data_IF_308919374734
#
_entry.id   IF_308919374734
#
_cell.length_a   1.000
_cell.length_b   1.000
_cell.length_c   1.000
_cell.angle_alpha   90.00
_cell.angle_beta   90.00
_cell.angle_gamma   90.00
#
_symmetry.space_group_name_H-M   'P 1'
#
loop_
_entity.id
_entity.type
_entity.pdbx_description
1 polymer ?
#
# COMPACT_ATOMS: atom_id res chain seq x y z
N UNK A 1 -30.93 -85.37 28.17
CA UNK A 1 -30.10 -84.52 29.36
C UNK A 1 -29.51 -83.71 28.37
N UNK A 2 -30.25 -82.35 27.22
CA UNK A 2 -29.46 -81.67 26.47
C UNK A 2 -30.31 -80.22 26.17
N UNK A 3 -31.30 -80.11 26.47
CA UNK A 3 -32.00 -79.10 26.50
C UNK A 3 -32.31 -77.48 27.69
N UNK A 4 -32.02 -78.18 28.97
CA UNK A 4 -31.37 -76.76 29.27
C UNK A 4 -30.21 -75.99 29.95
N UNK A 5 -29.08 -76.46 28.94
CA UNK A 5 -28.08 -75.91 29.19
C UNK A 5 -28.40 -75.01 28.09
N UNK A 6 -29.15 -74.88 26.94
CA UNK A 6 -28.96 -74.27 25.61
C UNK A 6 -30.22 -72.81 26.24
N UNK A 7 -30.80 -73.20 26.82
CA UNK A 7 -32.18 -72.17 27.44
C UNK A 7 -30.87 -70.89 28.34
N UNK A 8 -30.17 -71.27 29.04
CA UNK A 8 -29.34 -70.47 29.64
C UNK A 8 -28.31 -69.80 29.07
N UNK A 9 -27.89 -70.06 27.74
CA UNK A 9 -27.24 -69.11 26.69
C UNK A 9 -27.56 -68.39 25.85
N UNK A 10 -28.94 -68.24 25.86
CA UNK A 10 -30.16 -67.38 25.70
C UNK A 10 -30.25 -65.94 26.23
N UNK A 11 -30.24 -66.53 27.55
CA UNK A 11 -30.69 -65.80 28.69
C UNK A 11 -29.43 -64.44 28.83
N UNK A 12 -28.67 -64.21 28.26
CA UNK A 12 -27.41 -63.22 28.34
C UNK A 12 -27.14 -62.35 26.81
N UNK A 13 -27.95 -62.94 25.90
CA UNK A 13 -27.07 -62.07 24.52
C UNK A 13 -28.23 -60.78 24.14
N UNK A 14 -28.77 -60.16 25.07
CA UNK A 14 -29.34 -58.89 25.29
C UNK A 14 -28.58 -57.70 26.37
N UNK A 15 -27.32 -57.91 26.12
CA UNK A 15 -27.48 -56.61 26.41
C UNK A 15 -27.97 -55.70 25.37
N UNK A 16 -28.82 -54.86 26.29
CA UNK A 16 -30.14 -54.24 25.18
C UNK A 16 -29.28 -53.53 23.98
N UNK A 17 -29.78 -53.58 22.82
CA UNK A 17 -29.39 -52.47 21.52
C UNK A 17 -29.68 -51.06 22.42
N UNK A 18 -30.59 -50.58 23.20
CA UNK A 18 -30.76 -49.34 23.80
C UNK A 18 -29.74 -49.45 24.79
N UNK A 19 -28.70 -50.28 25.95
CA UNK A 19 -27.74 -50.18 26.43
C UNK A 19 -26.28 -49.09 25.54
N UNK A 20 -26.47 -50.55 24.46
CA UNK A 20 -25.30 -49.99 23.25
C UNK A 20 -25.26 -48.53 22.64
N UNK A 21 -26.76 -48.30 22.31
CA UNK A 21 -27.35 -46.82 21.67
C UNK A 21 -26.70 -45.96 22.67
N UNK A 22 -27.06 -46.01 24.55
CA UNK A 22 -26.30 -45.08 25.10
C UNK A 22 -25.34 -44.94 25.66
N UNK A 23 -24.65 -45.83 25.09
CA UNK A 23 -23.25 -46.32 25.58
C UNK A 23 -22.98 -45.57 24.35
N UNK A 24 -22.97 -45.56 23.19
CA UNK A 24 -22.75 -45.15 21.80
C UNK A 24 -22.67 -43.28 21.74
N UNK A 25 -24.15 -43.48 22.33
CA UNK A 25 -23.96 -41.64 22.93
C UNK A 25 -23.30 -41.17 24.24
N UNK A 26 -23.49 -41.48 24.48
CA UNK A 26 -22.98 -41.10 26.19
C UNK A 26 -21.25 -41.13 25.34
N UNK A 27 -20.63 -41.52 25.09
CA UNK A 27 -19.14 -41.90 24.07
C UNK A 27 -19.22 -40.83 23.30
N UNK A 28 -20.30 -40.42 22.01
CA UNK A 28 -20.29 -39.70 21.21
C UNK A 28 -20.06 -38.01 22.12
N UNK A 29 -20.79 -37.85 22.99
CA UNK A 29 -21.49 -37.14 23.95
C UNK A 29 -19.96 -36.26 24.86
N UNK A 30 -19.19 -37.63 25.57
CA UNK A 30 -18.00 -37.56 25.46
C UNK A 30 -16.61 -37.03 24.80
N UNK A 31 -17.07 -37.36 23.86
CA UNK A 31 -16.04 -37.40 22.41
C UNK A 31 -15.98 -35.66 22.10
N UNK A 32 -17.47 -35.64 22.41
CA UNK A 32 -17.42 -34.05 21.37
C UNK A 32 -17.46 -32.98 22.53
N UNK A 33 -17.17 -33.04 23.54
CA UNK A 33 -16.86 -32.55 25.07
C UNK A 33 -15.35 -32.26 24.82
N UNK A 34 -15.05 -33.23 24.94
CA UNK A 34 -13.68 -33.40 24.64
C UNK A 34 -13.12 -32.46 23.69
N UNK A 35 -13.76 -32.48 22.59
CA UNK A 35 -12.88 -31.80 21.17
C UNK A 35 -13.67 -30.39 21.59
N UNK A 36 -14.73 -29.96 22.03
CA UNK A 36 -14.85 -28.25 22.71
C UNK A 36 -13.87 -28.00 23.35
N UNK A 37 -13.71 -28.65 24.88
CA UNK A 37 -12.29 -27.94 25.67
C UNK A 37 -11.60 -27.73 24.82
N UNK A 38 -11.13 -28.84 23.88
CA UNK A 38 -9.95 -28.59 23.36
C UNK A 38 -9.31 -27.61 22.64
N UNK A 39 -10.66 -27.43 21.81
CA UNK A 39 -10.71 -26.13 20.52
C UNK A 39 -11.11 -25.10 21.62
N UNK A 40 -12.03 -24.92 23.01
CA UNK A 40 -12.09 -23.39 23.39
C UNK A 40 -10.61 -23.35 23.79
N UNK A 41 -9.96 -24.06 24.72
CA UNK A 41 -8.16 -24.25 24.99
C UNK A 41 -7.45 -23.81 23.64
N UNK A 42 -7.31 -23.96 22.56
CA UNK A 42 -6.91 -23.68 21.63
C UNK A 42 -7.21 -22.46 21.25
N UNK A 43 -8.50 -22.06 21.00
CA UNK A 43 -8.75 -20.59 20.65
C UNK A 43 -8.51 -19.66 21.48
N UNK A 44 -8.62 -19.95 23.13
CA UNK A 44 -8.13 -19.29 24.10
C UNK A 44 -6.23 -18.92 23.89
N UNK A 45 -5.63 -19.87 23.71
CA UNK A 45 -4.79 -19.38 23.64
C UNK A 45 -3.88 -18.65 22.15
N UNK A 46 -4.67 -18.74 20.97
CA UNK A 46 -4.76 -18.18 19.74
C UNK A 46 -5.05 -16.75 20.15
N UNK A 47 -6.21 -16.42 20.41
CA UNK A 47 -6.24 -15.18 20.84
C UNK A 47 -5.60 -14.51 22.23
N UNK A 48 -4.82 -15.27 22.77
CA UNK A 48 -3.88 -14.57 23.88
C UNK A 48 -2.36 -14.20 23.30
N UNK A 49 -2.17 -15.29 21.60
CA UNK A 49 -1.02 -14.82 21.09
C UNK A 49 -1.19 -14.00 19.98
N UNK A 50 -2.85 -13.53 19.68
CA UNK A 50 -2.80 -12.56 18.40
C UNK A 50 -2.68 -11.17 18.85
N UNK A 51 -1.71 -10.69 17.65
CA UNK A 51 -1.35 -9.39 17.89
C UNK A 51 -0.50 -8.81 18.52
N UNK A 52 0.19 -9.78 18.81
CA UNK A 52 1.19 -10.12 20.23
C UNK A 52 0.73 -9.53 22.20
N UNK A 53 -0.99 -10.37 21.68
CA UNK A 53 -1.49 -10.46 22.97
C UNK A 53 -2.53 -9.12 23.42
N UNK A 54 -2.01 -7.96 22.53
CA UNK A 54 -2.62 -6.60 22.85
C UNK A 54 -4.35 -6.78 22.72
N UNK A 55 -5.13 -7.70 21.86
CA UNK A 55 -6.18 -8.40 21.70
C UNK A 55 -7.02 -7.88 22.97
N UNK A 56 -8.07 -7.35 23.75
CA UNK A 56 -9.14 -7.32 24.89
C UNK A 56 -9.55 -8.91 24.85
N UNK A 57 -9.56 -9.84 25.56
CA UNK A 57 -10.13 -11.15 24.84
C UNK A 57 -11.61 -11.55 25.30
N UNK A 58 -12.26 -11.00 26.06
CA UNK A 58 -13.69 -10.53 26.22
C UNK A 58 -14.37 -9.72 25.22
N UNK A 59 -13.58 -8.44 24.62
CA UNK A 59 -14.13 -7.84 23.52
C UNK A 59 -14.50 -8.70 22.00
N UNK A 60 -13.43 -9.38 22.23
CA UNK A 60 -12.98 -9.95 20.69
C UNK A 60 -13.52 -10.89 20.76
N UNK A 61 -14.10 -12.16 22.01
CA UNK A 61 -14.09 -13.72 21.60
C UNK A 61 -15.61 -13.79 21.89
N UNK A 62 -16.57 -12.21 21.75
CA UNK A 62 -18.00 -12.23 21.74
C UNK A 62 -18.45 -11.96 20.40
N UNK A 63 -16.92 -11.47 19.56
CA UNK A 63 -17.32 -11.21 17.64
C UNK A 63 -17.30 -12.57 17.07
N UNK A 64 -16.35 -13.53 17.78
CA UNK A 64 -15.92 -14.55 16.98
C UNK A 64 -17.13 -15.44 17.16
N UNK A 65 -17.42 -16.75 15.97
CA UNK A 65 -18.13 -18.58 16.79
C UNK A 65 -17.33 -19.14 17.73
N UNK A 66 -18.28 -19.52 18.50
CA UNK A 66 -17.51 -20.32 19.72
C UNK A 66 -17.42 -21.60 19.35
N UNK A 67 -18.57 -22.59 18.01
CA UNK A 67 -18.42 -23.65 17.29
C UNK A 67 -17.15 -23.54 16.45
N UNK A 68 -16.37 -22.67 15.85
CA UNK A 68 -15.63 -23.37 15.23
C UNK A 68 -14.12 -22.44 15.59
N UNK A 69 -13.01 -23.69 15.16
CA UNK A 69 -11.34 -23.43 15.47
C UNK A 69 -10.79 -22.37 15.07
N UNK A 70 -9.98 -21.65 15.56
CA UNK A 70 -9.89 -20.45 14.80
C UNK A 70 -8.28 -20.14 14.67
N UNK A 71 -7.78 -19.23 13.49
CA UNK A 71 -6.43 -19.53 13.18
C UNK A 71 -5.89 -18.42 12.88
N UNK A 72 -4.65 -18.40 12.88
CA UNK A 72 -3.52 -16.99 13.07
C UNK A 72 -3.16 -17.36 12.25
N UNK A 73 -2.99 -16.03 10.96
CA UNK A 73 -2.63 -16.05 9.77
C UNK A 73 -1.11 -15.69 9.58
N UNK A 74 -1.05 -13.98 9.86
CA UNK A 74 -0.54 -13.09 9.95
C UNK A 74 0.08 -12.89 11.12
N UNK A 75 1.35 -13.12 11.59
CA UNK A 75 1.67 -12.30 13.37
C UNK A 75 2.70 -10.75 13.25
N UNK A 76 2.27 -10.72 14.02
CA UNK A 76 3.21 -8.90 14.93
C UNK A 76 4.40 -8.88 13.73
N UNK A 77 4.35 -8.13 12.30
CA UNK A 77 5.62 -8.33 12.39
C UNK A 77 5.74 -6.12 12.45
N UNK A 78 6.10 -6.04 13.70
CA UNK A 78 6.87 -4.76 14.44
C UNK A 78 8.19 -4.62 14.06
N UNK A 79 9.18 -5.28 13.04
CA UNK A 79 10.52 -4.82 12.81
C UNK A 79 10.84 -4.23 12.01
N UNK A 80 10.07 -3.38 11.63
CA UNK A 80 10.11 -2.41 10.45
C UNK A 80 9.42 -2.87 9.30
N UNK A 81 10.32 -2.42 8.07
CA UNK A 81 9.36 -3.00 6.36
C UNK A 81 9.82 -4.38 6.01
N UNK A 82 9.18 -5.29 6.79
CA UNK A 82 9.17 -6.94 6.45
C UNK A 82 7.92 -7.82 6.01
N UNK A 83 7.26 -7.09 5.97
CA UNK A 83 5.66 -7.76 5.25
C UNK A 83 5.73 -7.50 3.97
N UNK A 84 5.04 -7.84 2.91
CA UNK A 84 4.83 -8.21 1.81
C UNK A 84 4.26 -6.75 1.32
N UNK A 85 4.97 -5.64 1.22
CA UNK A 85 4.70 -4.05 1.02
C UNK A 85 5.68 -3.18 2.12
N UNK A 86 5.99 -2.12 1.43
CA UNK A 86 6.93 -1.14 2.26
C UNK A 86 7.03 -0.39 3.33
N UNK A 87 5.08 -0.49 4.31
CA UNK A 87 4.71 0.06 4.72
C UNK A 87 3.50 -0.09 6.09
N UNK A 88 3.36 -0.94 6.68
CA UNK A 88 2.70 -1.58 7.55
C UNK A 88 3.06 -1.47 8.95
N UNK A 89 2.74 -0.78 9.97
CA UNK A 89 3.28 -1.24 11.54
C UNK A 89 3.08 -2.22 12.20
N UNK A 90 1.74 -2.38 11.78
CA UNK A 90 1.13 -3.90 12.41
C UNK A 90 0.00 -4.52 11.46
N UNK A 91 0.03 -5.81 11.17
CA UNK A 91 -1.15 -6.59 10.61
C UNK A 91 -1.49 -7.87 11.37
N UNK A 92 -2.06 -8.17 11.81
CA UNK A 92 -3.09 -9.17 12.63
C UNK A 92 -4.12 -9.92 11.75
N UNK A 93 -4.43 -10.78 11.31
CA UNK A 93 -5.31 -11.83 10.68
C UNK A 93 -5.99 -12.79 11.64
N UNK A 94 -7.42 -12.98 11.96
CA UNK A 94 -7.83 -14.28 12.49
C UNK A 94 -8.92 -14.78 11.96
N UNK A 95 -8.88 -16.06 11.16
CA UNK A 95 -9.64 -16.66 10.65
C UNK A 95 -10.27 -18.12 11.13
N UNK A 96 -11.44 -17.84 10.72
CA UNK A 96 -12.43 -18.92 11.31
C UNK A 96 -13.72 -19.65 9.83
N UNK A 97 -13.85 -20.92 10.15
CA UNK A 97 -14.22 -21.25 8.92
C UNK A 97 -13.58 -21.55 7.44
N UNK A 98 -14.75 -20.89 6.73
CA UNK A 98 -14.44 -21.06 5.32
C UNK A 98 -14.74 -19.67 4.93
N UNK A 99 -15.21 -18.79 5.58
CA UNK A 99 -15.36 -16.84 5.08
C UNK A 99 -15.20 -16.20 6.43
N UNK A 100 -14.61 -16.79 7.33
CA UNK A 100 -14.41 -15.77 8.62
C UNK A 100 -13.47 -15.01 8.74
N UNK A 101 -13.34 -13.61 8.77
CA UNK A 101 -12.04 -12.82 9.13
C UNK A 101 -12.37 -12.00 10.11
N UNK A 102 -11.18 -11.68 10.94
CA UNK A 102 -11.12 -10.59 11.51
C UNK A 102 -9.79 -9.76 11.54
N UNK A 103 -9.63 -9.09 10.86
CA UNK A 103 -8.37 -8.41 9.69
C UNK A 103 -8.15 -6.61 11.43
N UNK A 104 -7.22 -6.96 11.38
CA UNK A 104 -6.46 -5.68 12.52
C UNK A 104 -5.21 -5.09 11.39
N UNK A 105 -4.89 -4.12 11.45
CA UNK A 105 -3.95 -3.06 11.13
C UNK A 105 -4.05 -1.90 11.25
N UNK A 106 -2.58 -1.78 11.72
CA UNK A 106 -2.12 -0.31 12.21
C UNK A 106 -1.01 0.12 10.87
N UNK A 107 -1.49 1.16 9.99
CA UNK A 107 -0.98 1.89 8.69
C UNK A 107 -0.58 3.23 9.03
N UNK A 108 0.75 3.93 8.89
CA UNK A 108 0.80 5.17 8.76
C UNK A 108 0.11 5.76 8.12
N UNK A 109 -0.27 6.99 9.03
CA UNK A 109 -1.05 8.14 7.87
C UNK A 109 -0.26 9.11 7.14
N UNK A 110 0.69 7.92 6.39
CA UNK A 110 1.26 9.41 5.73
C UNK A 110 0.79 10.80 4.75
N UNK A 111 0.17 11.64 5.17
CA UNK A 111 -0.39 12.87 4.05
C UNK A 111 -0.71 12.64 2.60
N UNK A 112 0.13 12.12 1.85
CA UNK A 112 0.06 10.96 0.52
C UNK A 112 0.96 10.11 0.66
N UNK A 113 0.27 8.97 -0.48
CA UNK A 113 1.43 7.70 -0.63
C UNK A 113 2.85 8.09 -1.17
N UNK A 114 3.76 8.71 -0.02
CA UNK A 114 4.99 8.61 -0.68
C UNK A 114 5.75 7.65 -1.42
N UNK A 115 5.25 7.74 -3.18
CA UNK A 115 5.78 6.69 -3.86
C UNK A 115 7.54 7.10 -3.94
N UNK A 116 8.64 6.59 -3.87
CA UNK A 116 9.42 6.46 -4.23
C UNK A 116 10.02 7.72 -5.43
N UNK A 117 10.62 8.40 -4.87
CA UNK A 117 10.27 10.20 -6.06
C UNK A 117 10.28 9.90 -7.36
N UNK A 118 10.84 8.75 -8.13
CA UNK A 118 11.40 8.44 -9.07
C UNK A 118 10.02 8.68 -10.42
N UNK A 119 10.47 9.58 -11.49
CA UNK A 119 9.72 9.74 -12.45
C UNK A 119 8.51 8.51 -12.91
N UNK A 120 9.43 7.08 -12.64
CA UNK A 120 8.62 5.94 -13.48
C UNK A 120 7.67 5.51 -11.75
N UNK A 121 8.05 5.87 -10.69
CA UNK A 121 7.12 5.86 -9.55
C UNK A 121 6.23 6.82 -9.56
N UNK A 122 6.07 7.72 -9.98
CA UNK A 122 5.17 8.93 -10.00
C UNK A 122 3.81 8.33 -11.06
N UNK A 123 4.69 7.81 -12.43
CA UNK A 123 3.80 7.49 -13.57
C UNK A 123 3.05 6.45 -13.42
N UNK A 124 3.90 5.45 -12.79
CA UNK A 124 3.53 3.96 -12.13
C UNK A 124 2.33 4.37 -11.72
N UNK A 125 1.61 5.13 -10.67
CA UNK A 125 0.91 5.34 -9.47
C UNK A 125 -0.50 5.78 -9.98
N UNK A 126 -0.42 6.07 -11.65
CA UNK A 126 -1.73 6.72 -12.32
C UNK A 126 -2.23 4.83 -12.79
N UNK A 127 -0.99 3.77 -12.83
CA UNK A 127 -1.68 2.44 -13.11
C UNK A 127 -1.84 1.71 -12.52
N UNK A 128 -0.89 2.02 -11.35
CA UNK A 128 -1.49 1.04 -10.19
C UNK A 128 -2.46 0.97 -9.53
N UNK A 129 -3.45 0.33 -9.60
CA UNK A 129 -4.49 -0.26 -8.42
C UNK A 129 -3.47 -0.32 -7.16
N UNK A 130 -4.52 0.76 -6.21
CA UNK A 130 -3.79 1.38 -4.95
C UNK A 130 -3.83 -0.40 -4.45
N UNK A 131 -2.93 -0.82 -3.46
CA UNK A 131 -3.10 -2.35 -3.62
C UNK A 131 -4.31 -2.25 -2.21
N UNK A 132 -4.72 -3.49 -1.79
CA UNK A 132 -6.00 -3.41 -1.30
C UNK A 132 -6.22 -3.02 -0.04
N UNK A 133 -4.70 -3.40 0.40
CA UNK A 133 -4.50 -2.96 1.80
C UNK A 133 -4.37 -2.05 1.91
N UNK A 134 -3.88 -1.10 1.31
CA UNK A 134 -3.62 0.61 1.46
C UNK A 134 -4.95 1.31 1.17
N UNK A 135 -6.43 0.09 0.87
CA UNK A 135 -6.96 1.68 0.63
C UNK A 135 -8.59 0.56 1.90
N UNK A 136 -8.02 -0.23 2.43
CA UNK A 136 -8.67 -1.33 3.62
C UNK A 136 -9.52 -0.67 4.53
N UNK A 137 -8.52 0.68 5.67
CA UNK A 137 -9.08 1.29 6.16
C UNK A 137 -10.74 2.21 5.35
N UNK A 138 -11.21 2.23 4.16
CA UNK A 138 -12.33 2.95 3.43
C UNK A 138 -12.96 1.87 3.88
N UNK A 139 -13.20 0.35 3.78
CA UNK A 139 -14.05 -0.71 3.89
C UNK A 139 -14.40 -1.39 5.07
N UNK A 140 -12.82 -0.49 6.26
CA UNK A 140 -13.35 -1.26 7.39
C UNK A 140 -14.24 -1.01 8.63
N UNK A 141 -14.75 -2.03 9.22
CA UNK A 141 -15.87 -1.80 10.07
C UNK A 141 -15.93 -0.54 11.49
N UNK A 142 -14.68 -0.53 11.69
CA UNK A 142 -14.16 0.38 12.69
C UNK A 142 -12.67 0.60 12.45
N UNK A 143 -12.74 2.12 12.61
CA UNK A 143 -10.98 2.74 12.51
C UNK A 143 -10.64 4.02 13.52
N UNK A 144 -9.62 4.31 13.90
CA UNK A 144 -9.28 5.24 14.62
C UNK A 144 -7.85 5.92 13.69
N UNK A 145 -8.00 7.46 13.97
CA UNK A 145 -6.41 7.78 13.60
C UNK A 145 -5.69 8.54 15.05
N UNK A 146 -4.47 7.57 15.19
CA UNK A 146 -3.93 8.23 16.53
C UNK A 146 -2.65 9.57 16.58
N UNK A 147 -2.82 10.16 17.02
CA UNK A 147 -1.19 10.85 17.01
C UNK A 147 -0.06 10.41 17.27
N UNK A 148 0.80 10.65 17.10
CA UNK A 148 2.52 9.95 17.44
C UNK A 148 3.51 11.30 17.19
N UNK A 149 3.69 12.25 18.66
CA UNK A 149 3.97 13.31 17.71
C UNK A 149 5.66 13.42 17.92
N UNK A 150 6.33 12.13 18.36
CA UNK A 150 7.76 12.38 18.54
C UNK A 150 8.35 11.72 17.42
N UNK A 151 7.11 10.83 16.29
CA UNK A 151 7.12 10.06 15.10
C UNK A 151 7.31 8.56 15.09
N UNK A 152 6.77 7.96 14.35
CA UNK A 152 6.76 6.18 14.51
C UNK A 152 8.66 5.90 14.28
N UNK A 153 9.64 5.41 14.65
CA UNK A 153 10.41 4.86 14.16
C UNK A 153 10.48 4.05 13.30
N UNK A 154 11.79 3.72 12.29
CA UNK A 154 11.97 3.12 11.10
C UNK A 154 11.44 4.20 9.89
N UNK A 155 10.99 5.11 9.72
CA UNK A 155 10.67 5.77 8.90
C UNK A 155 11.61 7.02 8.43
N UNK A 156 12.21 7.32 7.17
CA UNK A 156 12.87 8.46 7.14
C UNK A 156 12.50 10.25 8.02
N UNK A 157 11.02 10.34 7.44
CA UNK A 157 10.74 11.62 7.86
C UNK A 157 9.98 10.87 8.73
N UNK A 158 9.26 12.07 10.07
CA UNK A 158 8.77 11.94 11.43
C UNK A 158 7.30 11.54 10.82
N UNK A 159 6.56 10.28 10.96
CA UNK A 159 5.43 10.22 10.68
C UNK A 159 4.75 10.04 12.26
N UNK A 160 3.68 11.46 11.84
CA UNK A 160 3.58 11.87 13.52
C UNK A 160 2.20 11.75 13.54
N UNK A 161 1.16 10.80 12.65
CA UNK A 161 0.19 10.12 12.95
C UNK A 161 0.13 8.89 12.18
N UNK A 162 -0.79 7.63 12.85
CA UNK A 162 -1.36 6.75 11.98
C UNK A 162 -2.55 6.26 12.31
N UNK A 163 -2.95 5.44 11.76
CA UNK A 163 -4.34 5.06 11.35
C UNK A 163 -4.45 3.67 11.99
N UNK A 164 -5.25 3.22 12.80
CA UNK A 164 -5.96 1.68 12.90
C UNK A 164 -6.91 1.50 12.96
N UNK A 165 -7.38 0.15 11.88
CA UNK A 165 -8.37 -0.13 11.74
C UNK A 165 -9.00 -1.92 11.90
N UNK A 166 -10.27 -2.26 11.99
CA UNK A 166 -10.56 -3.46 12.21
C UNK A 166 -11.80 -3.63 11.35
N UNK A 167 -11.58 -4.93 10.71
CA UNK A 167 -12.45 -5.51 9.47
C UNK A 167 -13.11 -6.94 9.94
N UNK A 168 -14.11 -7.06 9.96
CA UNK A 168 -15.32 -8.06 10.13
C UNK A 168 -15.40 -8.75 8.88
N UNK A 169 -15.09 -9.87 8.47
CA UNK A 169 -16.02 -10.71 7.27
C UNK A 169 -17.27 -11.77 7.61
N UNK A 170 -17.78 -11.98 6.47
CA UNK A 170 -19.06 -12.58 6.34
C UNK A 170 -19.93 -12.43 7.75
N UNK A 171 -19.59 -13.80 8.67
CA UNK A 171 -20.24 -14.41 10.01
C UNK A 171 -20.30 -13.49 11.14
N UNK A 172 -18.95 -12.66 11.11
CA UNK A 172 -19.35 -11.60 11.95
C UNK A 172 -19.82 -10.07 11.94
N UNK A 173 -19.86 -10.14 10.64
CA UNK A 173 -19.72 -8.25 10.07
C UNK A 173 -21.25 -8.01 10.52
N UNK A 174 -22.33 -9.08 10.92
CA UNK A 174 -23.73 -8.77 10.53
C UNK A 174 -24.14 -8.81 12.71
N UNK A 175 -23.22 -8.89 13.35
CA UNK A 175 -23.12 -9.08 14.70
C UNK A 175 -23.99 -7.31 15.07
N UNK A 176 -25.05 -7.63 15.93
CA UNK A 176 -25.63 -6.06 16.12
C UNK A 176 -25.05 -5.14 17.10
N UNK A 177 -23.75 -4.32 16.68
CA UNK A 177 -22.90 -3.50 17.48
C UNK A 177 -21.49 -3.97 16.98
N UNK A 178 -21.11 -4.28 16.20
CA UNK A 178 -19.54 -5.47 16.08
C UNK A 178 -18.79 -4.15 15.95
N UNK A 179 -18.91 -2.87 15.32
CA UNK A 179 -18.47 -1.47 15.26
C UNK A 179 -17.66 -1.07 16.75
N UNK A 180 -18.97 -1.11 17.11
CA UNK A 180 -18.60 -0.67 18.93
C UNK A 180 -18.13 -1.93 19.58
N UNK A 181 -17.95 -2.75 19.57
CA UNK A 181 -17.38 -3.88 20.39
C UNK A 181 -16.08 -4.09 19.30
N UNK A 182 -15.51 -3.39 18.53
CA UNK A 182 -14.45 -3.85 18.19
C UNK A 182 -13.26 -2.18 18.11
N UNK A 183 -14.27 -1.66 18.89
CA UNK A 183 -13.64 -0.12 19.07
C UNK A 183 -12.73 -0.52 20.07
N UNK A 184 -13.03 -1.55 21.60
CA UNK A 184 -11.79 -1.82 22.08
C UNK A 184 -10.82 -2.07 21.85
N UNK A 185 -10.89 -3.09 20.83
CA UNK A 185 -9.73 -3.61 19.96
C UNK A 185 -8.27 -2.79 19.35
N UNK A 186 -9.25 -2.11 18.29
CA UNK A 186 -8.84 -0.58 17.87
C UNK A 186 -8.27 0.10 18.94
N UNK A 187 -8.56 0.42 19.67
CA UNK A 187 -8.10 1.57 20.86
C UNK A 187 -7.07 0.64 21.23
N UNK A 188 -7.11 -0.68 21.84
CA UNK A 188 -5.93 -1.43 22.59
C UNK A 188 -4.70 -1.79 21.35
N UNK A 189 -5.32 -1.73 20.48
CA UNK A 189 -3.97 -1.77 19.00
C UNK A 189 -3.44 -0.29 19.28
N UNK A 190 -4.38 0.69 18.97
CA UNK A 190 -3.51 2.01 18.74
C UNK A 190 -2.87 2.71 19.87
N UNK A 191 -3.05 1.98 21.28
CA UNK A 191 -2.26 2.33 22.80
C UNK A 191 -0.71 1.47 21.90
N UNK A 192 -1.15 0.27 22.09
CA UNK A 192 0.02 -0.56 22.05
C UNK A 192 1.19 0.10 20.86
N UNK A 193 0.47 0.07 20.06
CA UNK A 193 1.40 0.82 18.92
C UNK A 193 2.31 2.12 19.35
N UNK A 194 1.98 2.79 20.11
CA UNK A 194 2.21 4.24 20.54
C UNK A 194 2.96 4.00 21.74
N UNK A 195 2.89 3.15 22.67
CA UNK A 195 3.75 2.74 23.79
C UNK A 195 5.13 2.04 23.74
N UNK A 196 5.01 1.08 22.26
CA UNK A 196 5.91 0.63 21.80
C UNK A 196 6.99 1.27 20.90
N UNK A 197 6.43 2.14 19.92
CA UNK A 197 6.97 3.46 18.80
C UNK A 197 7.41 4.55 20.33
N UNK A 198 6.88 4.91 21.30
CA UNK A 198 7.57 5.53 22.32
C UNK A 198 7.29 6.74 21.91
N UNK A 199 6.30 6.86 21.20
CA UNK A 199 6.23 8.16 19.86
C UNK A 199 5.07 9.80 20.54
N UNK A 200 4.90 9.14 21.82
CA UNK A 200 3.53 10.33 22.86
C UNK A 200 2.53 10.48 22.26
N UNK A 201 2.10 11.32 22.34
CA UNK A 201 0.58 11.53 22.00
C UNK A 201 -0.46 11.58 23.28
N UNK A 202 -1.94 11.57 22.83
CA UNK A 202 -3.04 11.15 24.01
C UNK A 202 -3.47 10.07 23.71
N UNK A 203 -3.73 9.51 24.65
CA UNK A 203 -4.28 7.68 24.97
C UNK A 203 -5.66 7.85 23.80
N UNK A 204 -5.54 6.89 23.41
CA UNK A 204 -6.65 6.97 22.55
C UNK A 204 -7.81 5.85 23.05
N UNK A 205 -9.25 6.14 23.50
CA UNK A 205 -10.08 5.85 23.92
C UNK A 205 -11.19 5.19 22.89
N UNK A 206 -11.93 3.85 23.23
CA UNK A 206 -12.43 3.41 22.77
C UNK A 206 -13.91 3.76 22.05
N UNK A 207 -13.71 5.45 23.04
CA UNK A 207 -15.24 6.33 22.36
C UNK A 207 -14.52 7.34 21.49
N UNK A 208 -13.15 7.35 21.00
CA UNK A 208 -12.27 7.87 19.57
C UNK A 208 -13.07 7.38 18.57
N UNK A 209 -12.94 5.70 19.09
CA UNK A 209 -13.38 5.01 17.26
C UNK A 209 -14.64 4.97 16.84
N UNK A 210 -14.50 5.11 15.48
CA UNK A 210 -15.75 5.52 14.61
C UNK A 210 -15.61 4.52 13.25
N UNK A 211 -17.09 3.89 13.24
CA UNK A 211 -16.97 3.76 11.64
C UNK A 211 -15.98 4.53 10.27
N UNK A 212 -15.93 3.87 9.47
CA UNK A 212 -15.37 5.36 8.39
C UNK A 212 -16.33 6.02 7.55
N UNK A 213 -16.36 7.34 7.53
CA UNK A 213 -17.78 7.73 6.59
C UNK A 213 -17.90 7.20 5.46
N UNK A 214 -19.40 6.83 5.37
CA UNK A 214 -20.01 6.53 4.31
C UNK A 214 -19.33 6.93 2.84
N UNK A 215 -18.04 6.40 1.98
CA UNK A 215 -17.82 6.78 0.50
C UNK A 215 -19.22 6.57 0.06
N UNK A 216 -20.01 8.12 -0.85
CA UNK A 216 -20.70 7.90 -1.82
C UNK A 216 -19.67 7.27 -3.25
N UNK A 217 -20.76 6.20 -3.54
CA UNK A 217 -20.24 5.23 -4.37
C UNK A 217 -20.03 5.94 -5.96
N UNK A 218 -18.55 6.77 -5.54
CA UNK A 218 -18.17 7.62 -7.20
C UNK A 218 -18.25 5.99 -8.42
N UNK A 219 -19.36 6.17 -9.20
CA UNK A 219 -19.29 5.51 -10.39
C UNK A 219 -18.00 5.47 -11.39
N UNK A 220 -17.23 4.10 -10.67
CA UNK A 220 -16.29 4.25 -11.19
C UNK A 220 -16.36 2.91 -12.25
N UNK A 221 -17.05 3.81 -13.41
CA UNK A 221 -17.18 2.95 -14.38
C UNK A 221 -17.18 4.55 -15.66
N UNK A 222 -15.78 5.06 -15.75
CA UNK A 222 -15.56 5.33 -17.03
C UNK A 222 -13.84 5.95 -16.90
N UNK A 223 -12.82 5.43 -17.63
CA UNK A 223 -11.58 5.60 -17.79
C UNK A 223 -11.29 4.92 -18.96
N UNK A 224 -12.30 5.47 -20.28
CA UNK A 224 -11.77 5.07 -21.17
C UNK A 224 -10.27 5.82 -21.57
N UNK A 225 -9.57 4.66 -22.30
CA UNK A 225 -8.46 5.21 -22.86
C UNK A 225 -8.75 6.09 -23.91
N UNK A 226 -8.62 7.80 -23.73
CA UNK A 226 -8.73 8.65 -24.79
C UNK A 226 -7.58 9.10 -25.54
N UNK A 227 -7.27 8.44 -26.62
CA UNK A 227 -5.89 9.13 -27.76
C UNK A 227 -5.21 10.55 -27.32
N UNK A 228 -6.15 10.97 -26.49
CA UNK A 228 -5.23 12.49 -25.99
C UNK A 228 -4.58 12.68 -25.20
N UNK A 229 -3.20 13.23 -25.34
CA UNK A 229 -1.98 13.28 -24.84
C UNK A 229 -2.40 14.05 -23.42
N UNK A 230 -1.69 13.11 -22.51
CA UNK A 230 -1.51 13.71 -21.35
C UNK A 230 -1.75 15.52 -21.43
N UNK A 231 -2.61 16.15 -19.82
CA UNK A 231 -2.22 17.30 -19.58
C UNK A 231 -0.64 17.58 -19.31
N UNK A 232 -0.23 17.29 -18.67
CA UNK A 232 1.28 16.98 -17.70
C UNK A 232 2.18 17.00 -19.76
N UNK A 233 1.86 16.48 -20.69
CA UNK A 233 2.75 16.28 -21.61
C UNK A 233 2.30 17.24 -23.02
N UNK A 234 1.40 17.95 -22.48
CA UNK A 234 0.47 19.07 -23.78
C UNK A 234 2.07 20.15 -24.23
N UNK A 235 2.80 20.29 -23.32
CA UNK A 235 3.41 21.07 -23.47
C UNK A 235 4.88 21.08 -24.65
N UNK A 236 4.67 19.65 -24.30
CA UNK A 236 5.87 19.12 -25.32
C UNK A 236 5.65 18.76 -26.81
N UNK A 237 6.14 19.61 -27.63
CA UNK A 237 6.31 19.03 -29.05
C UNK A 237 7.40 18.36 -29.95
N UNK A 238 7.14 17.15 -30.65
CA UNK A 238 8.58 16.41 -32.03
C UNK A 238 9.57 17.19 -31.84
N UNK A 239 9.25 18.17 -32.40
CA UNK A 239 10.38 19.01 -32.85
C UNK A 239 11.60 19.74 -32.44
N UNK A 240 11.22 19.58 -30.61
CA UNK A 240 12.38 20.24 -30.09
C UNK A 240 13.31 19.23 -29.87
N UNK A 241 13.17 17.80 -30.35
CA UNK A 241 14.48 16.61 -30.43
C UNK A 241 14.17 16.28 -31.89
N UNK A 242 14.41 16.82 -32.89
CA UNK A 242 14.26 16.40 -34.58
C UNK A 242 13.30 15.46 -34.41
N UNK A 243 12.17 15.41 -33.74
CA UNK A 243 11.50 14.08 -34.05
C UNK A 243 10.50 14.22 -34.71
N UNK A 244 9.28 12.99 -35.18
CA UNK A 244 8.31 13.35 -36.08
C UNK A 244 7.04 12.74 -35.29
N UNK A 245 5.87 13.36 -35.72
CA UNK A 245 4.56 13.10 -34.89
C UNK A 245 4.95 11.58 -34.96
N UNK A 246 4.07 11.12 -34.01
CA UNK A 246 3.85 9.85 -33.78
C UNK A 246 2.94 8.89 -34.24
N UNK A 247 3.22 8.02 -34.84
CA UNK A 247 2.32 7.25 -35.54
C UNK A 247 1.86 6.38 -34.62
N UNK A 248 0.69 5.36 -35.57
CA UNK A 248 -0.14 4.22 -34.68
C UNK A 248 0.43 3.36 -33.54
N UNK A 249 2.11 3.31 -33.75
CA UNK A 249 2.49 1.95 -33.33
C UNK A 249 3.69 2.65 -32.48
N UNK A 250 3.79 3.81 -32.15
CA UNK A 250 4.44 4.20 -31.46
C UNK A 250 3.99 4.67 -29.88
N UNK A 251 4.73 4.26 -28.99
CA UNK A 251 4.47 4.18 -27.66
C UNK A 251 3.50 5.32 -26.86
N UNK A 252 2.22 5.53 -26.38
CA UNK A 252 1.54 6.54 -26.29
C UNK A 252 2.45 7.27 -25.04
N UNK A 253 2.40 8.98 -24.81
CA UNK A 253 2.60 9.82 -23.73
C UNK A 253 1.81 9.25 -22.73
N UNK A 254 2.96 9.26 -21.43
CA UNK A 254 2.76 9.18 -20.08
C UNK A 254 2.81 10.36 -19.22
N UNK A 255 1.46 10.03 -18.57
CA UNK A 255 1.67 11.50 -18.16
C UNK A 255 0.79 11.73 -16.32
N UNK A 256 0.93 12.21 -15.56
CA UNK A 256 0.43 12.66 -14.57
C UNK A 256 -0.07 13.97 -14.11
N UNK A 257 -0.69 14.85 -13.62
CA UNK A 257 -0.65 16.02 -12.73
C UNK A 257 -1.48 16.05 -11.52
N UNK A 258 -0.60 16.12 -10.52
CA UNK A 258 -0.96 15.98 -9.21
C UNK A 258 -0.47 17.38 -8.00
N UNK A 259 -1.64 17.14 -7.09
CA UNK A 259 -1.26 18.77 -6.33
C UNK A 259 0.23 18.67 -5.94
N UNK A 260 1.01 17.76 -5.76
CA UNK A 260 2.46 17.54 -4.86
C UNK A 260 3.16 17.18 -6.30
N UNK A 261 2.85 16.71 -7.35
CA UNK A 261 3.79 16.67 -9.01
C UNK A 261 3.19 16.91 -9.76
N UNK A 262 3.58 16.77 -10.89
CA UNK A 262 3.71 16.84 -12.12
C UNK A 262 4.18 16.25 -13.03
N UNK A 263 4.04 15.07 -14.21
CA UNK A 263 5.09 13.96 -14.07
C UNK A 263 4.73 13.91 -15.57
N UNK A 264 5.80 13.89 -16.89
CA UNK A 264 5.40 13.72 -18.09
C UNK A 264 6.28 12.61 -18.60
N UNK A 265 6.32 11.68 -18.98
CA UNK A 265 7.11 10.17 -19.99
C UNK A 265 6.79 10.51 -21.48
N UNK A 266 7.49 10.78 -22.60
CA UNK A 266 7.85 10.45 -23.78
C UNK A 266 8.53 9.83 -24.34
N UNK A 267 8.04 8.93 -25.43
CA UNK A 267 9.14 8.70 -26.17
C UNK A 267 8.75 9.33 -27.90
N UNK A 268 10.05 9.42 -28.35
CA UNK A 268 10.04 10.55 -29.95
C UNK A 268 10.69 9.69 -30.55
N UNK A 269 9.73 9.74 -31.64
CA UNK A 269 10.37 8.35 -33.01
C UNK A 269 11.29 9.50 -33.69
N UNK A 270 12.52 9.54 -34.25
CA UNK A 270 13.52 10.85 -34.67
C UNK A 270 13.10 10.65 -36.30
N UNK A 271 13.13 12.01 -36.73
CA UNK A 271 12.55 12.12 -38.21
C UNK A 271 13.85 11.90 -38.96
N UNK A 272 15.07 12.35 -38.70
CA UNK A 272 16.21 11.70 -39.51
C UNK A 272 16.91 10.61 -38.61
N UNK A 273 16.89 9.64 -37.86
CA UNK A 273 18.25 8.80 -37.24
C UNK A 273 19.57 8.92 -37.80
N UNK A 274 20.19 9.09 -37.23
CA UNK A 274 22.03 8.87 -37.59
C UNK A 274 22.09 7.98 -37.88
N UNK A 275 21.83 6.91 -36.92
CA UNK A 275 21.95 5.39 -36.81
C UNK A 275 21.41 4.74 -36.52
N UNK A 276 21.19 3.42 -36.50
CA UNK A 276 20.53 2.30 -36.09
C UNK A 276 20.11 2.11 -34.45
N UNK A 277 20.95 2.98 -33.83
CA UNK A 277 20.74 3.38 -31.89
C UNK A 277 19.79 4.18 -32.21
N UNK A 278 19.52 5.78 -33.03
CA UNK A 278 18.95 6.63 -32.67
C UNK A 278 17.79 6.91 -33.51
N UNK A 279 16.98 5.53 -33.45
CA UNK A 279 15.35 5.81 -34.03
C UNK A 279 14.46 6.33 -32.87
N UNK A 280 14.76 6.53 -31.75
CA UNK A 280 13.81 7.17 -30.93
C UNK A 280 14.76 8.00 -29.56
N UNK A 281 14.23 8.98 -29.40
CA UNK A 281 14.66 10.30 -28.10
C UNK A 281 13.46 9.70 -27.04
N UNK A 282 14.24 10.04 -26.03
CA UNK A 282 12.97 9.75 -24.83
C UNK A 282 13.47 11.21 -23.87
N UNK A 283 11.78 12.01 -23.41
CA UNK A 283 12.42 13.26 -22.64
C UNK A 283 11.24 12.48 -21.33
N UNK A 284 11.63 12.46 -19.98
CA UNK A 284 11.14 12.78 -18.78
C UNK A 284 11.00 13.88 -18.16
N UNK A 285 9.82 14.50 -17.52
CA UNK A 285 9.65 16.07 -17.23
C UNK A 285 9.03 15.46 -15.54
N UNK A 286 9.51 16.25 -14.71
CA UNK A 286 9.01 16.41 -13.35
C UNK A 286 9.00 17.64 -12.41
N UNK A 287 8.35 17.82 -11.78
CA UNK A 287 8.25 19.07 -10.92
C UNK A 287 7.49 18.37 -9.59
N UNK A 288 8.39 18.38 -8.31
CA UNK A 288 7.97 18.13 -7.03
C UNK A 288 7.79 19.73 -6.32
N UNK A 289 6.26 19.63 -5.76
CA UNK A 289 6.28 20.20 -4.64
C UNK A 289 5.61 19.80 -3.46
N UNK A 290 4.94 20.91 -2.29
CA UNK A 290 4.77 20.25 -0.96
C UNK A 290 5.75 19.31 0.00
N UNK A 291 4.41 18.62 -0.18
CA UNK A 291 5.05 16.85 0.62
C UNK A 291 6.24 16.42 0.10
N UNK A 292 6.44 16.08 -1.54
CA UNK A 292 7.27 15.09 -1.89
C UNK A 292 8.35 16.21 -2.69
N UNK A 293 8.75 17.09 -1.61
CA UNK A 293 9.86 18.26 -2.41
C UNK A 293 11.21 17.70 -1.75
N UNK A 294 10.69 17.72 -0.33
CA UNK A 294 12.19 17.38 0.83
C UNK A 294 12.49 15.59 0.57
N UNK A 295 11.49 14.82 -0.14
CA UNK A 295 12.14 13.29 -0.56
C UNK A 295 12.79 13.16 -2.02
N UNK A 296 11.95 13.87 -2.70
CA UNK A 296 12.72 14.17 -4.20
C UNK A 296 14.41 14.41 -4.05
N UNK A 297 14.87 15.32 -2.68
CA UNK A 297 16.05 16.34 -2.82
C UNK A 297 17.04 15.13 -1.62
N UNK A 298 16.03 13.37 -0.82
CA UNK A 298 17.11 13.07 -0.33
C UNK A 298 16.91 11.72 -1.84
N UNK A 299 15.83 11.67 -1.97
CA UNK A 299 16.44 10.65 -3.15
C UNK A 299 16.90 10.61 -3.93
N UNK A 300 16.85 11.60 -4.69
CA UNK A 300 18.17 12.34 -5.66
C UNK A 300 19.27 12.86 -5.01
N UNK A 301 20.01 13.10 -3.38
CA UNK A 301 20.75 13.62 -3.13
C UNK A 301 21.86 13.04 -3.83
N UNK A 302 22.43 12.21 -4.19
CA UNK A 302 23.59 11.93 -4.34
C UNK A 302 23.94 12.94 -6.14
N UNK A 303 22.74 12.85 -6.72
CA UNK A 303 22.61 13.00 -8.53
C UNK A 303 22.71 14.76 -8.11
N UNK A 304 21.71 15.43 -7.15
CA UNK A 304 22.15 16.65 -6.78
C UNK A 304 23.22 17.39 -6.37
N UNK A 305 24.14 16.56 -5.91
CA UNK A 305 25.05 16.51 -5.31
C UNK A 305 26.48 16.65 -6.09
N UNK A 306 25.86 16.04 -7.46
CA UNK A 306 26.91 15.58 -8.67
C UNK A 306 26.72 16.66 -9.73
N UNK A 307 26.12 18.12 -9.57
CA UNK A 307 25.74 18.53 -10.40
C UNK A 307 26.82 19.18 -10.89
N UNK A 308 26.86 19.31 -12.19
CA UNK A 308 27.57 20.49 -12.79
C UNK A 308 26.89 21.38 -14.24
N UNK A 309 27.75 22.47 -14.14
CA UNK A 309 27.04 23.38 -15.02
C UNK A 309 27.44 22.81 -16.22
N UNK A 310 28.37 22.16 -16.61
CA UNK A 310 29.00 22.08 -18.26
C UNK A 310 29.53 20.14 -17.64
N UNK A 311 29.18 19.50 -17.48
CA UNK A 311 29.41 17.94 -17.07
C UNK A 311 29.87 17.25 -18.66
N UNK A 312 30.69 16.74 -18.64
CA UNK A 312 30.72 15.49 -19.69
C UNK A 312 30.60 14.34 -20.04
N UNK A 313 29.75 14.06 -20.97
CA UNK A 313 29.98 12.56 -21.15
C UNK A 313 30.49 11.75 -20.81
N UNK A 314 30.28 10.76 -20.09
CA UNK A 314 30.71 9.41 -19.91
C UNK A 314 31.38 8.63 -21.53
N UNK A 315 32.67 8.20 -21.84
CA UNK A 315 32.94 7.39 -22.86
C UNK A 315 32.51 6.38 -23.98
N UNK A 316 31.74 6.00 -24.29
CA UNK A 316 31.19 4.31 -24.35
C UNK A 316 29.97 4.05 -24.47
N UNK A 317 29.06 4.93 -23.98
CA UNK A 317 27.41 4.66 -24.00
C UNK A 317 27.24 4.48 -25.64
N UNK A 318 25.74 3.27 -25.46
CA UNK A 318 25.03 3.76 -26.31
C UNK A 318 23.95 4.35 -26.76
N UNK A 319 23.70 4.77 -25.54
CA UNK A 319 22.49 5.88 -25.37
C UNK A 319 23.26 6.87 -24.25
N UNK A 320 23.01 8.21 -24.33
CA UNK A 320 23.62 8.80 -23.27
C UNK A 320 22.62 9.85 -23.34
N UNK A 321 21.81 9.95 -21.88
CA UNK A 321 21.11 10.48 -20.81
C UNK A 321 21.60 11.51 -19.69
N UNK A 322 20.88 13.06 -20.60
CA UNK A 322 21.26 14.37 -19.61
C UNK A 322 20.04 14.35 -18.64
N UNK A 323 20.58 14.88 -17.28
CA UNK A 323 19.18 15.40 -16.78
C UNK A 323 19.36 17.13 -16.04
N UNK A 324 18.74 17.86 -16.69
CA UNK A 324 19.22 19.39 -16.28
C UNK A 324 18.23 19.39 -14.77
N UNK A 325 18.61 19.91 -13.89
CA UNK A 325 17.31 20.53 -12.73
C UNK A 325 17.13 22.27 -12.32
N UNK A 326 15.98 22.24 -12.01
CA UNK A 326 15.71 23.84 -12.14
C UNK A 326 15.28 23.48 -10.15
N UNK A 327 15.60 24.69 -9.54
CA UNK A 327 14.68 25.12 -8.34
C UNK A 327 13.33 26.42 -9.15
N UNK A 328 12.21 26.31 -8.81
CA UNK A 328 11.35 27.27 -9.36
C UNK A 328 10.38 27.62 -8.32
N UNK A 329 9.20 28.05 -9.07
CA UNK A 329 7.76 28.64 -7.42
C UNK A 329 6.79 28.35 -9.00
N UNK A 330 6.02 27.35 -8.87
CA UNK A 330 4.88 26.88 -9.50
C UNK A 330 3.89 26.90 -9.06
N UNK A 331 2.62 27.81 -9.60
CA UNK A 331 1.36 28.05 -8.51
C UNK A 331 1.51 28.38 -7.33
N UNK A 332 2.60 29.24 -7.04
CA UNK A 332 3.13 29.90 -5.63
C UNK A 332 3.75 28.98 -5.05
N UNK A 333 3.98 27.87 -4.99
CA UNK A 333 4.94 26.55 -4.06
C UNK A 333 6.23 26.81 -4.61
N UNK A 334 7.06 26.74 -4.11
CA UNK A 334 8.58 26.00 -3.63
C UNK A 334 8.61 24.66 -4.70
N UNK A 335 9.29 24.46 -5.99
CA UNK A 335 9.66 23.43 -6.78
C UNK A 335 10.83 23.00 -6.73
N UNK A 336 10.52 21.58 -6.77
CA UNK A 336 12.44 21.21 -7.71
C UNK A 336 11.59 20.58 -8.92
N UNK A 337 12.38 20.92 -10.36
CA UNK A 337 11.79 20.49 -11.60
C UNK A 337 12.93 20.07 -11.69
N UNK A 338 13.17 18.38 -12.63
CA UNK A 338 14.27 17.81 -13.37
C UNK A 338 13.30 17.53 -14.38
N UNK A 339 14.28 17.66 -15.96
CA UNK A 339 14.28 17.04 -16.73
C UNK A 339 15.48 15.71 -17.38
N UNK A 340 15.06 14.99 -17.66
CA UNK A 340 15.75 13.97 -18.65
C UNK A 340 15.79 14.18 -20.15
N UNK A 341 16.44 13.94 -20.57
CA UNK A 341 16.55 13.86 -22.29
C UNK A 341 17.92 12.65 -22.53
N UNK A 342 17.35 11.69 -23.11
CA UNK A 342 18.08 10.00 -23.88
C UNK A 342 17.85 10.56 -24.88
N UNK A 343 18.59 10.44 -25.59
CA UNK A 343 19.47 10.06 -27.01
C UNK A 343 20.46 9.39 -27.40
N UNK A 344 20.67 8.93 -29.18
CA UNK A 344 21.90 8.05 -29.50
C UNK A 344 23.30 9.20 -28.96
N UNK A 345 22.78 10.13 -29.21
CA UNK A 345 23.80 11.27 -29.33
C UNK A 345 23.86 12.62 -28.08
N UNK A 346 25.21 12.52 -27.55
CA UNK A 346 25.39 13.48 -26.32
C UNK A 346 25.05 15.10 -26.41
N UNK A 347 25.60 15.34 -27.71
CA UNK A 347 25.67 16.56 -28.14
C UNK A 347 23.97 17.25 -28.81
N UNK A 348 23.10 16.01 -28.99
CA UNK A 348 21.95 16.74 -29.34
C UNK A 348 21.39 16.67 -27.73
N UNK A 349 21.66 15.57 -26.67
CA UNK A 349 20.85 16.11 -25.67
C UNK A 349 21.68 17.35 -24.68
N UNK A 350 22.59 17.69 -25.11
CA UNK A 350 23.19 18.94 -24.28
C UNK A 350 22.54 20.12 -24.96
N UNK A 351 22.52 19.69 -26.62
CA UNK A 351 22.04 21.45 -26.91
C UNK A 351 20.29 21.76 -26.72
N UNK A 352 19.53 20.85 -26.35
CA UNK A 352 18.34 20.80 -26.39
C UNK A 352 17.10 20.47 -24.80
N UNK A 353 18.01 20.04 -23.76
CA UNK A 353 17.84 20.14 -22.28
C UNK A 353 17.37 21.16 -22.02
N UNK A 354 18.34 22.23 -21.94
CA UNK A 354 17.94 23.78 -21.20
C UNK A 354 16.40 24.47 -22.17
N UNK A 355 16.03 23.95 -23.25
CA UNK A 355 15.75 24.90 -23.99
C UNK A 355 14.04 23.55 -23.99
N UNK A 356 13.66 22.52 -23.68
CA UNK A 356 12.72 21.79 -23.20
C UNK A 356 12.77 21.80 -21.59
N UNK A 357 13.84 21.88 -20.86
CA UNK A 357 13.46 23.18 -19.49
C UNK A 357 12.76 23.68 -19.33
N UNK A 358 12.85 24.74 -20.00
CA UNK A 358 12.58 25.96 -20.29
C UNK A 358 11.13 25.97 -20.54
N UNK A 359 11.06 25.31 -21.87
CA UNK A 359 9.51 24.92 -22.24
C UNK A 359 8.44 24.31 -20.84
N UNK A 360 8.96 23.40 -20.87
CA UNK A 360 8.26 22.74 -19.72
C UNK A 360 7.96 23.81 -18.51
N UNK A 361 9.15 24.76 -17.58
CA UNK A 361 8.88 25.26 -17.23
C UNK A 361 7.56 26.34 -17.24
N UNK A 362 7.81 26.77 -18.57
CA UNK A 362 6.68 28.07 -18.89
C UNK A 362 5.14 27.39 -18.66
N UNK A 363 5.24 25.95 -19.47
CA UNK A 363 4.21 25.23 -19.32
C UNK A 363 3.13 25.53 -17.98
N UNK A 364 4.17 25.08 -17.17
CA UNK A 364 3.65 24.91 -16.27
C UNK A 364 3.51 25.82 -15.19
N UNK A 365 3.48 27.32 -15.37
CA UNK A 365 3.53 28.04 -15.08
C UNK A 365 4.68 28.24 -13.73
N UNK A 366 5.70 28.53 -13.71
CA UNK A 366 6.80 28.58 -13.03
C UNK A 366 7.35 29.57 -13.06
N UNK A 367 7.64 30.16 -11.76
CA UNK A 367 8.31 31.77 -11.86
C UNK A 367 9.41 31.46 -11.05
N UNK A 368 10.50 32.60 -11.34
CA UNK A 368 11.65 32.39 -10.59
C UNK A 368 12.32 31.18 -11.08
N UNK A 369 12.57 30.78 -11.91
CA UNK A 369 13.40 29.80 -12.46
C UNK A 369 15.06 29.56 -12.22
N UNK A 370 15.41 28.58 -11.80
CA UNK A 370 16.93 28.94 -11.33
C UNK A 370 17.34 27.79 -11.73
N UNK A 371 18.08 27.04 -12.91
CA UNK A 371 19.13 26.15 -13.48
C UNK A 371 20.05 26.18 -12.31
N UNK A 372 20.21 24.70 -11.44
CA UNK A 372 20.49 24.65 -10.04
C UNK A 372 21.99 23.84 -11.03
N UNK A 373 22.07 22.94 -12.12
CA UNK A 373 22.50 21.78 -13.05
C UNK A 373 22.42 21.04 -13.62
N UNK A 374 23.50 19.79 -14.14
CA UNK A 374 22.88 19.38 -15.13
C UNK A 374 24.17 17.63 -15.11
N UNK A 375 23.57 16.85 -15.23
CA UNK A 375 24.29 15.56 -14.89
C UNK A 375 23.88 14.72 -16.01
N UNK A 376 25.20 13.94 -16.41
CA UNK A 376 25.12 12.45 -17.19
C UNK A 376 25.06 11.36 -16.49
N UNK A 377 23.95 10.24 -16.91
CA UNK A 377 23.47 9.24 -16.29
C UNK A 377 23.81 8.02 -17.07
#
# INVERSE_FOLDING_TARGET
>A
MAATAWERFIGHRVLPKATAVVLAAVLVAGFLLVRSERRDAHNAEVLETACGGVLPREAVRGLLPGDETWELRDDLDLSGPSGRGPRTVLRCSLEWGEDGTLDLAAVPVLDVPLSGVRVRDVLSTAAAKEPDWATAYRTATTQVTAACPAGLPGYPRPVTRFRVHASLGADGSEVAGAAKELGDAVAAVANHVRDRARCGGTAVEPSDVRPPPRSEAEDSENSGSSDEVPQACRWFRPGMLDGKTWGPDDREPDGVTADDADACSLRVPRAKPANRLDHFAEVSSVSWRGPLLPEARTAYGAELAALSRAPEPGSGEQSYTLAVWAASSCSGARTLSRVTVTTAAAALAADRADRILDAYLTSSDCRAAKVIGKVWK
#
